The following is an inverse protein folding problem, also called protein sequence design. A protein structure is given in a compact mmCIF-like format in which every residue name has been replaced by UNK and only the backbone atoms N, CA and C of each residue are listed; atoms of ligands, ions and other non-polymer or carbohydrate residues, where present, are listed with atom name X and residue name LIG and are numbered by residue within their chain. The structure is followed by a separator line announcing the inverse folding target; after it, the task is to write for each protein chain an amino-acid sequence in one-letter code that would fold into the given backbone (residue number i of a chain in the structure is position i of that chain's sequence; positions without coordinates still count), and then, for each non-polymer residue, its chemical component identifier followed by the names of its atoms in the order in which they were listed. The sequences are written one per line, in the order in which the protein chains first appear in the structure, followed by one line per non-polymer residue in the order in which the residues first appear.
data_IF_593040128135
#
_entry.id   IF_593040128135
#
_cell.length_a   1.000
_cell.length_b   1.000
_cell.length_c   1.000
_cell.angle_alpha   90.00
_cell.angle_beta   90.00
_cell.angle_gamma   90.00
#
_symmetry.space_group_name_H-M   'P 1'
#
loop_
_entity.id
_entity.type
_entity.pdbx_description
1 polymer ?
#
# COMPACT_ATOMS: atom_id res chain seq x y z
N UNK A 1 8.34 0.88 1.01
CA UNK A 1 9.10 2.03 0.00
C UNK A 1 8.79 2.88 1.15
N UNK A 2 9.63 4.76 0.71
CA UNK A 2 9.23 5.75 1.71
C UNK A 2 8.08 6.39 0.43
N UNK A 3 7.42 6.84 1.62
CA UNK A 3 6.30 7.85 0.97
C UNK A 3 6.83 8.98 0.28
N UNK A 4 6.36 9.40 -0.75
CA UNK A 4 6.90 11.00 -1.42
C UNK A 4 6.37 12.18 -1.32
N UNK A 5 4.87 11.55 -0.59
CA UNK A 5 4.24 13.04 0.18
C UNK A 5 4.34 12.90 1.38
N UNK A 6 5.03 14.57 1.19
CA UNK A 6 5.48 14.51 2.67
C UNK A 6 4.13 15.02 3.93
N UNK A 7 4.52 14.52 5.15
CA UNK A 7 3.15 14.29 5.78
C UNK A 7 2.87 15.70 5.90
N UNK A 8 3.25 17.05 5.66
CA UNK A 8 2.63 18.79 5.62
C UNK A 8 1.49 18.44 4.71
N UNK A 9 1.37 17.53 3.79
CA UNK A 9 0.62 17.78 2.54
C UNK A 9 -0.28 16.18 2.15
N UNK A 10 -0.48 15.68 3.51
CA UNK A 10 -1.25 14.50 3.59
C UNK A 10 -2.68 15.26 3.54
N UNK A 11 -3.16 14.40 2.61
CA UNK A 11 -5.05 14.95 2.45
C UNK A 11 -5.38 13.55 2.97
N UNK A 12 -6.93 13.59 4.24
CA UNK A 12 -7.60 12.33 4.49
C UNK A 12 -8.04 11.59 3.07
N UNK A 13 -8.81 12.51 2.18
CA UNK A 13 -8.66 11.99 1.17
C UNK A 13 -8.17 11.19 0.03
N UNK A 14 -6.20 10.87 0.28
CA UNK A 14 -5.79 9.78 -0.14
C UNK A 14 -5.51 8.81 1.41
N UNK A 15 -5.53 7.52 0.85
CA UNK A 15 -5.09 6.63 1.53
C UNK A 15 -3.52 6.64 2.63
N UNK A 16 -2.90 6.19 4.03
CA UNK A 16 -1.87 6.67 3.65
C UNK A 16 -0.73 5.73 3.48
N UNK A 17 0.33 6.44 2.48
CA UNK A 17 0.92 4.59 1.76
C UNK A 17 1.43 3.83 2.49
N UNK A 18 1.09 2.94 2.47
CA UNK A 18 1.54 1.68 2.79
C UNK A 18 3.33 1.31 2.90
N UNK A 19 4.51 1.79 3.92
CA UNK A 19 5.71 1.30 3.35
C UNK A 19 6.58 0.38 3.81
N UNK A 20 5.84 -0.55 4.51
CA UNK A 20 6.54 -1.74 4.63
C UNK A 20 5.38 -2.91 4.37
N UNK A 21 5.96 -3.92 3.61
CA UNK A 21 4.96 -5.25 2.74
C UNK A 21 5.98 -6.22 3.29
N UNK A 22 5.04 -7.58 3.25
CA UNK A 22 5.30 -8.56 3.67
C UNK A 22 4.84 -9.72 2.84
N UNK A 23 5.72 -10.05 1.68
CA UNK A 23 5.02 -10.98 0.45
C UNK A 23 5.00 -12.21 0.69
N UNK A 24 4.64 -13.26 0.35
CA UNK A 24 4.74 -14.82 0.51
C UNK A 24 3.98 -15.19 -1.02
N UNK A 25 4.98 -15.72 -1.51
CA UNK A 25 4.74 -16.66 -2.73
C UNK A 25 5.08 -17.85 -3.22
N UNK A 26 3.97 -18.83 -3.97
CA UNK A 26 4.29 -20.06 -4.11
C UNK A 26 3.92 -19.85 -5.79
N UNK A 27 4.80 -20.89 -6.72
CA UNK A 27 5.01 -21.20 -8.38
C UNK A 27 4.90 -22.65 -8.37
N UNK A 28 3.99 -22.90 -9.13
CA UNK A 28 3.88 -24.38 -9.31
C UNK A 28 3.97 -24.97 -11.05
N UNK A 29 5.39 -25.38 -11.47
CA UNK A 29 4.74 -25.38 -12.91
C UNK A 29 4.26 -27.15 -13.19
N UNK A 30 3.61 -27.42 -13.89
CA UNK A 30 3.18 -28.24 -14.61
C UNK A 30 3.43 -28.85 -16.03
N UNK A 31 4.55 -28.69 -16.70
CA UNK A 31 4.87 -28.84 -18.14
C UNK A 31 4.74 -27.49 -18.33
N UNK A 32 3.78 -27.44 -20.04
CA UNK A 32 3.77 -26.28 -20.39
C UNK A 32 2.59 -25.46 -19.55
N UNK A 33 2.07 -26.10 -18.35
CA UNK A 33 1.39 -24.95 -17.53
C UNK A 33 1.85 -24.43 -16.00
N UNK A 34 1.96 -22.91 -15.98
CA UNK A 34 2.26 -22.60 -14.81
C UNK A 34 1.53 -21.59 -13.99
N UNK A 35 1.55 -22.20 -12.70
CA UNK A 35 0.51 -21.63 -11.65
C UNK A 35 1.41 -20.46 -10.76
N UNK A 36 1.08 -19.47 -10.24
CA UNK A 36 1.77 -18.55 -9.67
C UNK A 36 0.78 -17.83 -8.29
N UNK A 37 0.54 -18.08 -7.17
CA UNK A 37 -0.08 -17.26 -5.80
C UNK A 37 0.96 -16.51 -5.12
N UNK A 38 1.09 -15.41 -5.07
CA UNK A 38 0.97 -14.51 -4.38
C UNK A 38 0.04 -13.85 -3.00
N UNK A 39 0.57 -13.70 -1.86
CA UNK A 39 -0.01 -12.62 -1.08
C UNK A 39 0.96 -11.34 -0.31
N UNK A 40 0.35 -10.38 -0.51
CA UNK A 40 1.03 -9.21 0.27
C UNK A 40 0.25 -8.58 1.33
N UNK A 41 0.87 -8.45 2.58
CA UNK A 41 0.32 -7.91 3.54
C UNK A 41 1.05 -6.36 3.85
N UNK A 42 0.42 -5.35 3.71
CA UNK A 42 0.66 -4.14 3.64
C UNK A 42 0.73 -3.77 4.84
N UNK A 43 1.67 -3.73 5.82
CA UNK A 43 1.36 -3.71 7.33
C UNK A 43 0.64 -1.97 7.48
N UNK A 44 0.13 -1.77 8.67
CA UNK A 44 -0.23 -0.31 8.99
C UNK A 44 0.63 0.89 8.98
N UNK A 45 0.60 1.63 8.37
CA UNK A 45 1.03 3.11 8.93
C UNK A 45 0.23 3.87 8.85
N UNK A 46 0.38 4.63 9.52
CA UNK A 46 0.03 5.93 10.57
C UNK A 46 0.38 7.32 10.23
N UNK A 47 -0.20 8.12 9.00
CA UNK A 47 0.68 9.41 9.01
C UNK A 47 -0.27 10.60 9.42
N UNK A 48 0.45 11.59 10.10
CA UNK A 48 -0.38 13.27 10.81
C UNK A 48 -0.07 14.35 10.71
N UNK A 49 -1.16 14.98 9.49
CA UNK A 49 -0.93 16.67 9.37
C UNK A 49 -1.74 17.59 10.29
N UNK A 50 0.01 17.63 10.82
CA UNK A 50 -0.16 18.92 12.22
C UNK A 50 -0.04 20.15 11.44
N UNK A 51 -0.31 20.24 9.91
CA UNK A 51 0.27 21.83 9.72
C UNK A 51 -1.35 22.37 10.01
N UNK A 52 -1.09 23.93 10.46
CA UNK A 52 -1.72 24.63 10.66
C UNK A 52 -2.49 26.22 9.65
N UNK A 53 -1.45 25.64 8.85
CA UNK A 53 -1.77 26.79 7.61
C UNK A 53 -2.82 25.60 6.49
N UNK A 54 -4.09 26.38 6.58
CA UNK A 54 -5.55 25.98 5.72
C UNK A 54 -5.28 25.91 4.63
N UNK A 55 -4.53 26.91 3.78
CA UNK A 55 -3.92 26.47 2.37
C UNK A 55 -3.14 25.92 2.20
N UNK A 56 -2.31 25.33 2.77
CA UNK A 56 -1.59 23.55 2.87
C UNK A 56 -2.11 22.71 3.35
N UNK A 57 -3.12 22.93 4.12
CA UNK A 57 -4.29 21.60 5.20
C UNK A 57 -5.29 21.71 5.34
N UNK A 58 -6.25 22.17 4.34
CA UNK A 58 -7.77 22.31 4.58
C UNK A 58 -8.46 21.82 5.42
N UNK A 59 -7.74 20.77 5.93
CA UNK A 59 -8.69 19.80 7.12
C UNK A 59 -8.22 20.69 8.09
N UNK A 60 -7.25 21.00 8.75
CA UNK A 60 -6.72 21.95 9.89
C UNK A 60 -5.90 20.72 10.29
N UNK A 61 -4.96 20.86 11.94
CA UNK A 61 -4.08 20.56 11.91
C UNK A 61 -4.77 19.36 13.16
N UNK A 62 -4.02 18.33 13.13
CA UNK A 62 -3.93 17.47 13.75
C UNK A 62 -5.14 15.89 13.09
N UNK A 63 -4.50 16.04 11.59
CA UNK A 63 -5.60 15.04 11.05
C UNK A 63 -4.47 14.07 10.97
N UNK A 64 -5.03 12.76 11.39
CA UNK A 64 -4.52 11.22 11.32
C UNK A 64 -5.39 10.47 10.65
N UNK A 65 -4.49 9.99 9.54
CA UNK A 65 -4.76 8.96 8.45
C UNK A 65 -4.12 7.73 8.80
N UNK A 66 -4.81 6.33 9.22
CA UNK A 66 -4.22 5.14 9.93
C UNK A 66 -4.73 4.00 8.43
N UNK A 67 -3.67 3.37 7.74
CA UNK A 67 -3.95 2.67 6.30
C UNK A 67 -3.15 1.27 6.60
N UNK A 68 -3.71 0.03 6.41
CA UNK A 68 -3.31 -0.86 5.91
C UNK A 68 -3.94 -1.68 5.11
N UNK A 69 -3.37 -2.66 4.11
CA UNK A 69 -3.50 -3.54 3.20
C UNK A 69 -3.46 -4.98 2.79
N UNK A 70 -4.14 -5.68 1.94
CA UNK A 70 -3.94 -7.05 2.01
C UNK A 70 -4.61 -7.39 0.51
N UNK A 71 -3.53 -7.79 -0.30
CA UNK A 71 -3.60 -8.24 -1.77
C UNK A 71 -3.13 -9.95 -1.55
N UNK A 72 -3.88 -10.24 -2.37
CA UNK A 72 -3.61 -11.87 -3.32
C UNK A 72 -4.20 -11.75 -5.11
N UNK A 73 -2.81 -12.02 -5.03
CA UNK A 73 -2.77 -12.37 -6.58
C UNK A 73 -2.55 -13.86 -7.09
N UNK A 74 -3.21 -14.25 -8.02
CA UNK A 74 -3.19 -15.71 -8.66
C UNK A 74 -3.00 -15.45 -10.46
N UNK A 75 -1.92 -16.30 -10.94
CA UNK A 75 -1.26 -15.56 -12.48
C UNK A 75 -1.40 -17.76 -12.79
N UNK A 76 -2.03 -17.43 -14.12
CA UNK A 76 -2.15 -18.96 -14.32
C UNK A 76 -1.37 -18.59 -16.16
N UNK A 77 -0.27 -19.06 -16.41
CA UNK A 77 0.59 -19.28 -17.64
C UNK A 77 0.59 -20.55 -18.67
N UNK A 78 0.78 -20.28 -19.67
CA UNK A 78 1.06 -21.49 -20.45
C UNK A 78 2.04 -21.12 -21.84
N UNK A 79 2.73 -22.40 -21.78
CA UNK A 79 4.08 -22.23 -22.81
C UNK A 79 3.47 -22.81 -23.84
N UNK A 80 4.51 -22.58 -24.93
CA UNK A 80 3.95 -23.41 -26.44
C UNK A 80 5.76 -23.68 -27.30
#
# INVERSE_FOLDING_TARGET
GKSPVSDQYLSPLFPAIVEKHVTLGYGLDLGDLGFDLAYELGLENTQTNDNADQMVNPFGPGITVSHSQNTVHFETSYSF
#
